data_IF_888121840414
#
_entry.id   IF_888121840414
#
_cell.length_a   1.000
_cell.length_b   1.000
_cell.length_c   1.000
_cell.angle_alpha   90.00
_cell.angle_beta   90.00
_cell.angle_gamma   90.00
#
_symmetry.space_group_name_H-M   'P 1'
#
loop_
_entity.id
_entity.type
_entity.pdbx_description
1 polymer ?
#
# COMPACT_ATOMS: atom_id res chain seq x y z
N UNK A 1 -7.20 5.98 -8.31
CA UNK A 1 -6.49 4.67 -8.25
C UNK A 1 -5.06 4.96 -9.38
N UNK A 2 -3.97 4.55 -9.18
CA UNK A 2 -2.99 4.77 -9.87
C UNK A 2 -3.27 3.75 -10.89
N UNK A 3 -3.04 3.84 -12.09
CA UNK A 3 -3.22 2.62 -13.67
C UNK A 3 -1.92 2.43 -13.65
N UNK A 4 -0.79 3.13 -14.01
CA UNK A 4 0.67 3.21 -14.60
C UNK A 4 1.00 4.75 -14.19
N UNK A 5 2.40 4.53 -14.03
CA UNK A 5 3.95 5.57 -14.05
C UNK A 5 3.96 6.28 -15.02
N UNK A 6 4.42 6.96 -15.19
CA UNK A 6 4.80 7.64 -16.35
C UNK A 6 6.27 7.94 -16.48
N UNK A 7 6.93 7.28 -17.09
CA UNK A 7 8.09 7.61 -17.86
C UNK A 7 8.54 8.80 -18.40
N UNK A 8 10.05 8.85 -18.25
CA UNK A 8 10.54 9.86 -19.37
C UNK A 8 12.00 9.11 -19.44
N UNK A 9 12.64 9.50 -20.83
CA UNK A 9 14.24 9.11 -20.81
C UNK A 9 15.18 10.16 -20.50
N UNK A 10 15.89 10.30 -20.01
CA UNK A 10 17.07 10.95 -19.97
C UNK A 10 18.44 10.63 -19.78
N UNK A 11 19.16 10.76 -20.75
CA UNK A 11 20.45 10.15 -20.90
C UNK A 11 20.59 8.64 -20.96
N UNK A 12 19.27 8.05 -22.10
CA UNK A 12 19.30 6.70 -21.72
C UNK A 12 18.93 5.78 -20.78
N UNK A 13 18.41 6.55 -19.90
CA UNK A 13 17.59 5.92 -18.69
C UNK A 13 15.99 6.23 -18.66
N UNK A 14 15.09 4.92 -18.02
CA UNK A 14 13.96 5.36 -17.87
C UNK A 14 13.91 6.46 -16.14
N UNK A 15 13.11 7.42 -16.20
CA UNK A 15 12.49 8.11 -14.75
C UNK A 15 11.23 8.32 -14.89
N UNK A 16 10.65 7.90 -13.66
CA UNK A 16 9.83 8.27 -13.13
C UNK A 16 9.18 9.62 -13.51
N UNK A 17 8.38 10.02 -13.97
CA UNK A 17 7.94 11.72 -13.93
C UNK A 17 6.43 12.14 -13.70
N UNK A 18 5.68 11.24 -13.26
CA UNK A 18 4.46 11.28 -12.85
C UNK A 18 3.66 9.92 -12.73
N UNK A 19 2.37 10.14 -13.23
CA UNK A 19 1.47 8.37 -12.48
C UNK A 19 -0.11 9.39 -13.68
N UNK A 20 -0.58 8.18 -14.29
CA UNK A 20 -1.46 7.94 -14.69
C UNK A 20 -2.60 7.30 -13.69
N UNK A 21 -3.88 8.42 -13.46
CA UNK A 21 -4.55 7.56 -12.44
C UNK A 21 -6.38 8.00 -12.58
N UNK A 22 -6.82 7.40 -12.59
CA UNK A 22 -8.39 7.51 -12.29
C UNK A 22 -8.67 7.70 -11.00
N UNK A 23 -9.96 8.82 -11.25
CA UNK A 23 -10.95 9.29 -10.37
C UNK A 23 -12.07 7.82 -10.04
N UNK A 24 -11.98 7.65 -8.94
CA UNK A 24 -12.54 6.09 -8.66
C UNK A 24 -13.84 6.82 -8.23
N UNK A 25 -14.56 7.91 -7.98
CA UNK A 25 -15.65 8.55 -7.66
C UNK A 25 -16.67 8.69 -8.90
N UNK A 26 -15.61 9.53 -10.37
CA UNK A 26 -16.01 10.05 -11.22
C UNK A 26 -15.91 9.36 -12.32
N UNK A 27 -15.04 8.47 -12.43
CA UNK A 27 -14.19 7.27 -13.20
C UNK A 27 -13.35 7.92 -14.38
N UNK A 28 -13.13 9.65 -14.05
CA UNK A 28 -12.34 10.52 -14.90
C UNK A 28 -10.58 10.20 -14.84
N UNK A 29 -10.02 10.39 -16.34
CA UNK A 29 -8.61 9.76 -16.51
C UNK A 29 -7.70 10.83 -16.36
N UNK A 30 -6.52 11.26 -15.25
CA UNK A 30 -5.63 12.26 -15.23
C UNK A 30 -3.84 11.77 -15.74
N UNK A 31 -3.55 12.38 -16.42
CA UNK A 31 -1.75 12.43 -16.38
C UNK A 31 -1.61 13.04 -15.32
N UNK A 32 -1.05 13.06 -14.37
CA UNK A 32 0.11 13.93 -13.65
C UNK A 32 1.23 14.09 -13.51
N UNK A 33 2.09 15.33 -13.78
CA UNK A 33 3.04 14.87 -13.83
C UNK A 33 4.15 15.38 -12.52
N UNK A 34 4.78 15.45 -12.04
CA UNK A 34 5.65 15.46 -10.76
C UNK A 34 7.52 15.23 -11.04
N UNK A 35 7.97 15.91 -10.20
CA UNK A 35 9.24 16.26 -10.00
C UNK A 35 9.86 15.04 -9.34
N UNK A 36 9.16 14.66 -8.15
CA UNK A 36 9.24 13.81 -7.46
C UNK A 36 7.95 12.19 -7.32
N UNK A 37 8.42 11.43 -7.32
CA UNK A 37 6.78 10.46 -6.90
C UNK A 37 7.63 9.63 -6.00
N UNK A 38 6.50 9.51 -4.41
CA UNK A 38 6.64 8.86 -3.38
C UNK A 38 6.23 7.79 -3.23
N UNK A 39 6.51 6.41 -3.13
CA UNK A 39 5.32 5.18 -3.24
C UNK A 39 5.30 5.15 -1.75
N UNK A 40 4.18 5.69 -1.17
CA UNK A 40 3.44 4.77 0.61
C UNK A 40 2.52 4.59 0.65
N UNK A 41 2.00 3.60 -0.74
CA UNK A 41 1.08 2.25 -0.38
C UNK A 41 0.73 1.43 0.43
N UNK A 42 1.42 1.39 1.74
CA UNK A 42 1.47 0.26 2.77
C UNK A 42 1.52 -1.10 2.30
N UNK A 43 0.38 -2.25 2.52
CA UNK A 43 0.83 -3.56 1.86
C UNK A 43 0.81 -3.60 0.12
N UNK A 44 0.52 -2.24 -0.47
CA UNK A 44 0.44 -2.60 -1.81
C UNK A 44 1.59 -1.56 -2.55
N UNK A 45 2.47 -1.29 -1.63
CA UNK A 45 3.45 -1.15 -2.01
C UNK A 45 4.33 -1.61 -3.55
N UNK A 46 3.89 -3.07 -3.59
CA UNK A 46 4.88 -3.84 -4.55
C UNK A 46 4.35 -3.52 -5.97
N UNK A 47 2.81 -3.07 -6.01
CA UNK A 47 1.67 -3.32 -7.03
C UNK A 47 2.54 -2.08 -7.86
N UNK A 48 2.67 -1.23 -6.92
CA UNK A 48 3.29 -0.04 -7.24
C UNK A 48 5.21 0.09 -8.05
N UNK A 49 5.87 -0.58 -7.13
CA UNK A 49 7.32 -0.73 -7.49
C UNK A 49 7.20 -1.92 -9.20
N UNK A 50 6.44 -2.33 -9.13
CA UNK A 50 6.21 -3.40 -10.55
C UNK A 50 5.81 -2.33 -11.90
N UNK A 51 5.06 -1.69 -11.35
CA UNK A 51 4.44 -0.23 -12.46
C UNK A 51 5.73 0.32 -13.18
N UNK A 52 6.99 0.59 -12.24
CA UNK A 52 7.59 1.18 -12.27
C UNK A 52 9.00 0.42 -13.32
N UNK A 53 8.92 -1.13 -12.32
CA UNK A 53 10.02 -2.28 -13.25
C UNK A 53 8.97 -3.55 -12.91
N UNK A 54 8.97 -4.06 -14.40
CA UNK A 54 8.61 -5.92 -13.84
C UNK A 54 9.87 -6.23 -13.39
N UNK A 55 10.84 -6.28 -13.62
CA UNK A 55 12.20 -7.04 -13.01
C UNK A 55 11.99 -6.77 -11.32
N UNK A 56 11.51 -6.09 -10.88
CA UNK A 56 11.51 -5.98 -9.08
C UNK A 56 10.78 -6.73 -8.55
N UNK A 57 11.64 -7.23 -7.47
CA UNK A 57 11.17 -8.45 -6.37
C UNK A 57 10.94 -8.10 -5.81
N UNK A 58 9.48 -8.84 -5.50
CA UNK A 58 8.46 -8.48 -4.34
C UNK A 58 9.10 -8.31 -2.90
N UNK A 59 9.18 -7.83 -1.97
CA UNK A 59 9.44 -7.57 -0.58
C UNK A 59 8.21 -7.16 0.33
N UNK A 60 7.22 -6.85 0.69
CA UNK A 60 6.21 -6.56 0.72
C UNK A 60 5.53 -8.01 1.37
N UNK A 61 5.35 -8.43 2.60
CA UNK A 61 4.82 -9.42 3.22
C UNK A 61 3.25 -9.01 3.88
N UNK A 62 2.01 -9.12 3.31
CA UNK A 62 0.90 -8.46 4.41
C UNK A 62 0.75 -9.25 5.60
N UNK A 63 0.39 -9.10 7.02
CA UNK A 63 0.09 -10.05 7.89
C UNK A 63 -1.45 -9.68 8.14
N UNK A 64 -2.36 -10.39 8.42
CA UNK A 64 -3.72 -10.26 8.84
C UNK A 64 -4.19 -10.30 10.04
N UNK A 65 -5.19 -8.99 10.42
CA UNK A 65 -5.08 -8.96 12.41
C UNK A 65 -6.64 -8.96 11.97
N UNK A 66 -7.32 -9.10 13.37
CA UNK A 66 -8.65 -8.70 13.42
C UNK A 66 -9.12 -8.31 15.38
N UNK A 67 -10.32 -7.39 14.89
CA UNK A 67 -10.31 -6.73 16.54
C UNK A 67 -11.73 -7.66 16.48
N UNK A 68 -12.61 -8.16 17.31
CA UNK A 68 -13.62 -8.04 17.89
C UNK A 68 -14.00 -7.47 19.30
N UNK A 69 -15.61 -6.59 19.03
CA UNK A 69 -15.68 -6.10 20.67
C UNK A 69 -16.84 -6.87 21.26
N UNK A 70 -16.86 -6.76 22.09
CA UNK A 70 -17.83 -8.01 23.27
C UNK A 70 -18.18 -6.32 24.10
N UNK A 71 -19.36 -6.92 24.52
CA UNK A 71 -19.99 -5.70 25.70
C UNK A 71 -19.25 -5.93 26.98
N UNK A 72 -18.94 -4.62 27.77
CA UNK A 72 -18.24 -4.29 28.96
C UNK A 72 -18.28 -5.21 29.92
N UNK A 73 -18.74 -6.01 30.07
CA UNK A 73 -19.15 -7.20 31.61
C UNK A 73 -18.89 -8.19 30.73
N UNK A 74 -17.81 -8.54 29.93
CA UNK A 74 -17.06 -9.64 29.47
C UNK A 74 -15.25 -8.90 30.01
N UNK A 75 -14.84 -7.91 30.36
CA UNK A 75 -13.43 -7.05 31.14
C UNK A 75 -14.01 -6.27 31.64
N UNK A 76 -12.85 -5.74 32.84
CA UNK A 76 -12.54 -4.68 33.63
C UNK A 76 -12.35 -3.80 32.97
N UNK A 77 -12.98 -2.34 32.69
CA UNK A 77 -12.66 -1.29 32.37
C UNK A 77 -11.00 -1.00 32.06
N UNK A 78 -10.21 -1.30 33.24
CA UNK A 78 -8.94 -1.00 33.08
C UNK A 78 -7.82 -2.08 33.12
N UNK A 79 -8.09 -3.17 31.92
CA UNK A 79 -7.47 -4.40 31.75
C UNK A 79 -7.15 -4.52 30.37
N UNK A 80 -5.67 -4.65 30.08
CA UNK A 80 -5.20 -5.48 29.16
C UNK A 80 -4.52 -6.98 29.51
N UNK A 81 -5.12 -7.70 28.75
CA UNK A 81 -4.69 -8.96 28.56
C UNK A 81 -4.15 -9.48 27.21
N UNK A 82 -2.67 -10.21 27.62
CA UNK A 82 -1.85 -11.01 26.70
C UNK A 82 -1.45 -12.12 27.16
N UNK A 83 -2.14 -13.14 25.95
CA UNK A 83 -1.69 -14.27 26.30
C UNK A 83 -0.86 -15.22 25.28
N UNK A 84 0.39 -14.77 25.40
CA UNK A 84 1.41 -15.00 24.51
C UNK A 84 1.81 -16.87 24.22
N UNK A 85 1.36 -17.65 24.88
CA UNK A 85 1.31 -18.98 25.25
C UNK A 85 -0.09 -19.63 24.42
N UNK A 86 -0.46 -19.55 23.55
CA UNK A 86 -1.54 -20.38 22.81
C UNK A 86 -1.18 -21.67 21.71
N UNK A 87 -2.07 -22.56 21.55
CA UNK A 87 -1.63 -23.46 21.08
C UNK A 87 -1.01 -23.43 19.45
N UNK A 88 -1.20 -22.33 18.95
CA UNK A 88 -1.03 -21.74 17.49
C UNK A 88 -0.01 -20.94 17.63
N UNK A 89 0.86 -20.49 19.06
CA UNK A 89 1.94 -19.64 19.05
C UNK A 89 1.63 -18.16 19.78
#
# INVERSE_FOLDING_TARGET
>A
RVDSLLKTTIDGKEHICGAHVTNTLTGEEYNIRAKCVINATGPYTDSIRIMGDSATRKICQPSSGVHIVLPGYYSPESMGLLDPSTSDG
#
